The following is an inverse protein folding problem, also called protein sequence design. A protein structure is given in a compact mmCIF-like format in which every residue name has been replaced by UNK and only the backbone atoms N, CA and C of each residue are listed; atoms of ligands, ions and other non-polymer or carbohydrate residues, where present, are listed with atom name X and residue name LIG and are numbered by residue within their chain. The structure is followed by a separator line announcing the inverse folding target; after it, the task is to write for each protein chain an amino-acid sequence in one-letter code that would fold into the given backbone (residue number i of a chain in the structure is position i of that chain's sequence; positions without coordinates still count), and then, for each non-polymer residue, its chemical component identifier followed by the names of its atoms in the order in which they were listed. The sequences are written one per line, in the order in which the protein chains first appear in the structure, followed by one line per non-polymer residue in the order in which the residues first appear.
data_IF_895065096214
#
_entry.id   IF_895065096214
#
_cell.length_a   1.000
_cell.length_b   1.000
_cell.length_c   1.000
_cell.angle_alpha   90.00
_cell.angle_beta   90.00
_cell.angle_gamma   90.00
#
_symmetry.space_group_name_H-M   'P 1'
#
loop_
_entity.id
_entity.type
_entity.pdbx_description
1 polymer ?
#
# COMPACT_ATOMS: atom_id res chain seq x y z
N UNK A 1 -23.96 35.76 -35.32
CA UNK A 1 -24.30 34.41 -33.84
C UNK A 1 -23.72 33.32 -33.40
N UNK A 2 -23.16 32.18 -34.33
CA UNK A 2 -22.13 31.41 -34.29
C UNK A 2 -20.64 31.75 -33.93
N UNK A 3 -20.20 32.96 -34.38
CA UNK A 3 -18.67 33.03 -34.16
C UNK A 3 -18.57 33.12 -32.45
N UNK A 4 -19.60 33.89 -31.65
CA UNK A 4 -19.46 34.13 -30.41
C UNK A 4 -19.69 33.28 -29.41
N UNK A 5 -20.31 31.69 -29.97
CA UNK A 5 -20.16 30.98 -29.19
C UNK A 5 -19.36 30.00 -29.21
N UNK A 6 -18.65 30.03 -30.39
CA UNK A 6 -17.10 29.05 -30.38
C UNK A 6 -16.07 29.82 -29.50
N UNK A 7 -16.60 31.47 -29.46
CA UNK A 7 -15.24 31.94 -28.08
C UNK A 7 -15.49 31.52 -26.48
N UNK A 8 -16.88 31.30 -26.39
CA UNK A 8 -17.20 30.99 -25.03
C UNK A 8 -16.65 29.44 -24.95
N UNK A 9 -16.83 28.43 -26.10
CA UNK A 9 -16.33 27.16 -25.83
C UNK A 9 -14.38 27.16 -25.44
N UNK A 10 -14.01 28.02 -26.41
CA UNK A 10 -12.30 27.98 -26.02
C UNK A 10 -12.13 28.52 -24.86
N UNK A 11 -12.40 29.46 -23.98
CA UNK A 11 -11.99 30.22 -22.97
C UNK A 11 -12.69 29.18 -21.30
N UNK A 12 -13.04 28.30 -22.35
CA UNK A 12 -13.24 26.91 -20.92
C UNK A 12 -12.05 26.20 -20.70
N UNK A 13 -11.13 26.36 -21.37
CA UNK A 13 -9.48 25.63 -21.27
C UNK A 13 -8.61 26.13 -20.68
N UNK A 14 -8.40 27.28 -20.54
CA UNK A 14 -7.13 28.10 -19.57
C UNK A 14 -7.86 28.28 -18.75
N UNK A 15 -7.91 27.15 -17.46
CA UNK A 15 -7.13 27.34 -16.39
C UNK A 15 -6.52 26.11 -15.87
N UNK A 16 -5.42 26.04 -16.25
CA UNK A 16 -4.89 24.72 -15.42
C UNK A 16 -4.74 24.79 -14.11
N UNK A 17 -5.68 24.80 -13.62
CA UNK A 17 -5.46 24.33 -11.76
C UNK A 17 -4.26 23.31 -11.57
N UNK A 18 -3.52 24.11 -11.72
CA UNK A 18 -2.33 23.61 -10.81
C UNK A 18 -2.83 22.87 -9.89
N UNK A 19 -2.52 21.07 -9.94
CA UNK A 19 -2.71 20.45 -9.06
C UNK A 19 -1.43 20.77 -7.97
N UNK A 20 -1.07 21.35 -7.11
CA UNK A 20 -0.30 21.80 -6.53
C UNK A 20 -0.23 20.04 -5.35
N UNK A 21 0.60 18.95 -5.51
CA UNK A 21 0.95 18.34 -4.64
C UNK A 21 1.28 18.82 -2.96
N UNK A 22 0.93 19.18 -1.98
CA UNK A 22 0.96 19.92 -1.24
C UNK A 22 2.45 20.01 -0.13
N UNK A 23 3.72 18.85 -1.38
CA UNK A 23 4.46 18.16 -0.97
C UNK A 23 4.58 17.58 0.30
N UNK A 24 3.39 17.36 1.47
CA UNK A 24 3.55 17.02 2.47
C UNK A 24 3.66 15.53 2.71
N UNK A 25 4.27 14.93 3.23
CA UNK A 25 4.53 13.37 3.50
C UNK A 25 5.53 13.07 4.80
N UNK A 26 5.13 11.57 4.99
CA UNK A 26 6.00 11.26 6.27
C UNK A 26 7.26 10.10 5.36
N UNK A 27 8.18 10.50 6.36
CA UNK A 27 9.59 9.64 5.73
C UNK A 27 10.09 8.57 6.50
N UNK A 28 9.71 9.08 7.86
CA UNK A 28 10.68 7.98 8.85
C UNK A 28 9.69 8.13 9.98
N UNK A 29 9.71 7.02 10.32
CA UNK A 29 8.99 7.14 11.82
C UNK A 29 10.75 6.31 13.21
N UNK A 30 11.69 7.46 14.04
CA UNK A 30 12.73 6.68 14.63
C UNK A 30 13.82 6.12 13.31
N UNK A 31 14.10 4.81 13.33
CA UNK A 31 14.95 4.44 12.53
C UNK A 31 14.52 3.43 11.43
N UNK A 32 12.74 3.51 11.43
CA UNK A 32 11.98 3.47 10.57
C UNK A 32 11.82 4.22 9.34
N UNK A 33 12.08 3.62 8.02
CA UNK A 33 11.59 4.22 6.85
C UNK A 33 10.57 3.47 6.24
N UNK A 34 9.60 5.15 6.56
CA UNK A 34 8.13 4.65 5.97
C UNK A 34 7.98 5.76 4.30
N UNK A 35 8.74 5.89 3.77
CA UNK A 35 8.59 6.74 2.75
C UNK A 35 7.65 6.51 1.30
N UNK A 36 6.83 6.79 0.54
CA UNK A 36 6.07 6.22 0.07
C UNK A 36 4.99 5.03 0.25
N UNK A 37 4.92 4.78 1.60
CA UNK A 37 4.10 3.66 2.14
C UNK A 37 3.38 4.52 2.83
N UNK A 38 2.08 3.81 2.67
CA UNK A 38 0.36 4.26 2.47
C UNK A 38 0.01 3.04 3.87
N UNK A 39 0.74 3.05 5.37
CA UNK A 39 -0.33 2.02 6.54
C UNK A 39 -1.39 3.13 7.46
N UNK A 40 -2.17 2.45 7.33
CA UNK A 40 -3.14 2.61 8.51
C UNK A 40 -2.44 2.62 10.23
N UNK A 41 -1.43 1.51 10.34
CA UNK A 41 -0.78 1.34 11.07
C UNK A 41 0.64 0.97 10.94
N UNK A 42 1.31 1.58 12.03
CA UNK A 42 2.53 1.28 12.36
C UNK A 42 3.10 0.73 13.90
N UNK A 43 4.04 -0.32 13.66
CA UNK A 43 4.64 -1.03 14.18
C UNK A 43 6.47 -0.15 14.77
N UNK A 44 6.88 -0.51 15.95
CA UNK A 44 7.93 0.18 16.00
C UNK A 44 8.34 -0.09 17.43
N UNK A 45 9.63 -0.60 17.17
CA UNK A 45 9.97 -1.18 18.44
C UNK A 45 11.47 -0.52 19.12
N UNK A 46 11.63 0.87 18.73
CA UNK A 46 12.80 1.71 19.22
C UNK A 46 12.39 2.67 20.16
N UNK A 47 13.28 3.36 20.72
CA UNK A 47 13.17 4.03 22.13
C UNK A 47 12.75 5.70 21.73
N UNK A 48 13.19 6.12 20.43
CA UNK A 48 13.17 7.36 19.88
C UNK A 48 11.93 7.36 18.66
N UNK A 49 10.90 8.34 19.38
CA UNK A 49 9.58 8.65 18.34
C UNK A 49 9.90 9.80 17.68
N UNK A 50 10.84 9.73 16.70
CA UNK A 50 11.18 11.30 15.97
C UNK A 50 10.55 10.61 14.64
N UNK A 51 9.99 11.55 14.16
CA UNK A 51 8.79 11.63 13.20
C UNK A 51 9.46 13.04 12.10
N UNK A 52 9.67 12.41 10.98
CA UNK A 52 10.89 12.95 9.69
C UNK A 52 9.41 13.20 8.37
N UNK A 53 9.37 13.93 7.84
CA UNK A 53 9.02 14.19 6.30
C UNK A 53 9.02 15.49 5.59
N UNK A 54 8.53 15.68 4.36
CA UNK A 54 8.88 16.45 4.22
C UNK A 54 7.11 17.55 3.95
N UNK A 55 7.46 19.06 3.82
CA UNK A 55 6.25 19.54 3.19
C UNK A 55 6.78 21.10 2.74
N UNK A 56 5.71 21.89 2.68
CA UNK A 56 6.46 23.50 1.61
C UNK A 56 7.32 24.16 2.90
N UNK A 57 8.29 24.42 2.12
CA UNK A 57 9.31 25.21 2.40
C UNK A 57 8.79 27.06 3.71
N UNK A 58 8.82 26.02 4.90
CA UNK A 58 8.43 28.05 6.16
C UNK A 58 6.97 27.13 6.44
N UNK A 59 6.27 26.48 5.97
CA UNK A 59 4.28 25.70 6.21
C UNK A 59 4.95 25.24 7.73
N UNK A 60 3.92 25.13 8.25
CA UNK A 60 3.38 24.22 9.81
C UNK A 60 3.04 23.24 9.79
N UNK A 61 3.52 22.82 10.17
CA UNK A 61 3.17 20.95 10.34
C UNK A 61 2.61 20.87 11.72
N UNK A 62 0.98 20.52 11.76
CA UNK A 62 0.37 20.35 12.88
C UNK A 62 0.89 19.00 13.29
N UNK A 63 0.97 18.15 14.53
CA UNK A 63 1.04 17.18 15.20
C UNK A 63 0.47 17.04 16.32
N UNK A 64 -0.63 16.05 16.39
CA UNK A 64 -1.79 15.85 17.39
C UNK A 64 -1.33 14.23 17.40
N UNK A 65 -1.18 14.07 18.91
CA UNK A 65 -0.55 12.87 19.61
C UNK A 65 -1.74 12.64 20.43
N UNK A 66 -2.63 11.33 20.78
CA UNK A 66 -3.79 11.42 21.73
C UNK A 66 -4.40 12.05 21.80
N UNK A 67 -4.48 13.63 20.83
CA UNK A 67 -5.10 14.33 21.55
C UNK A 67 -4.42 15.91 21.95
N UNK A 68 -3.15 15.60 21.83
CA UNK A 68 -1.95 16.63 22.27
C UNK A 68 -1.66 17.15 20.90
N UNK A 69 -1.81 18.37 20.81
CA UNK A 69 -1.43 18.83 19.42
C UNK A 69 -0.60 19.89 19.40
N UNK A 70 1.08 19.17 18.84
CA UNK A 70 1.61 20.66 18.41
C UNK A 70 2.24 20.60 17.12
N UNK A 71 3.08 21.90 17.34
CA UNK A 71 3.31 22.70 15.68
C UNK A 71 4.73 22.50 15.23
N UNK A 72 5.18 22.08 14.26
CA UNK A 72 6.33 22.36 14.05
C UNK A 72 6.58 23.24 12.38
N UNK A 73 7.78 24.30 12.43
CA UNK A 73 8.15 24.79 11.22
C UNK A 73 9.02 23.99 10.18
N UNK A 74 8.63 24.00 9.14
CA UNK A 74 9.34 23.30 7.87
C UNK A 74 10.35 24.04 7.87
N UNK A 75 11.50 23.45 8.03
CA UNK A 75 12.77 23.90 7.28
C UNK A 75 12.78 24.76 5.35
N UNK A 76 13.63 25.44 5.36
CA UNK A 76 14.25 25.73 3.97
C UNK A 76 13.94 25.23 2.73
N UNK A 77 14.85 23.57 3.47
CA UNK A 77 14.79 21.71 2.06
C UNK A 77 13.52 22.00 2.12
N UNK A 78 12.54 22.13 2.97
CA UNK A 78 11.28 21.62 3.30
C UNK A 78 11.44 20.23 3.98
N UNK A 79 11.80 20.08 4.66
CA UNK A 79 12.18 19.16 5.72
C UNK A 79 11.66 19.36 7.57
N UNK A 80 10.93 18.23 7.39
CA UNK A 80 10.49 18.69 9.01
C UNK A 80 10.41 17.41 10.06
N UNK A 81 10.95 17.80 11.27
CA UNK A 81 11.22 16.55 12.73
C UNK A 81 10.66 17.09 13.67
N UNK A 82 9.66 16.24 14.06
CA UNK A 82 9.09 16.54 15.46
C UNK A 82 9.68 15.28 16.16
N UNK A 83 10.27 15.41 17.87
CA UNK A 83 11.01 14.37 18.51
C UNK A 83 9.95 14.44 19.56
N UNK A 84 9.41 13.20 20.00
CA UNK A 84 8.34 13.16 21.13
C UNK A 84 8.87 12.03 21.95
N UNK A 85 8.84 12.16 23.63
CA UNK A 85 8.93 10.81 24.42
C UNK A 85 7.53 9.74 24.27
N UNK A 86 7.18 9.21 23.77
CA UNK A 86 6.14 8.01 23.36
C UNK A 86 6.09 7.18 24.33
N UNK A 87 5.28 6.73 25.09
CA UNK A 87 5.45 5.30 26.19
C UNK A 87 4.84 4.59 25.42
N UNK A 88 5.47 3.07 25.94
CA UNK A 88 5.00 1.86 24.94
C UNK A 88 3.18 1.24 25.14
N UNK A 89 2.91 1.29 23.56
CA UNK A 89 1.78 0.82 22.95
C UNK A 89 1.58 1.15 22.40
N UNK A 90 0.04 1.50 22.01
CA UNK A 90 -0.45 2.24 20.81
C UNK A 90 -1.47 3.96 21.07
N UNK A 91 -0.75 4.65 20.12
CA UNK A 91 -0.71 6.14 19.99
C UNK A 91 -1.21 6.72 18.68
N UNK A 92 -2.35 7.16 18.82
CA UNK A 92 -3.21 8.12 17.91
C UNK A 92 -2.55 9.32 17.16
N UNK A 93 -1.92 9.20 15.89
CA UNK A 93 -0.65 9.89 15.33
C UNK A 93 -1.82 10.59 14.06
N UNK A 94 -2.24 12.03 14.16
CA UNK A 94 -2.50 12.83 13.32
C UNK A 94 -1.26 13.91 12.64
N UNK A 95 -1.09 14.16 11.55
CA UNK A 95 0.24 15.01 11.18
C UNK A 95 -1.06 15.91 9.70
N UNK A 96 -0.75 17.17 9.76
CA UNK A 96 -1.17 17.77 8.95
C UNK A 96 -0.52 19.51 8.77
N UNK A 97 -0.31 19.57 7.55
CA UNK A 97 0.32 20.68 6.80
C UNK A 97 -0.25 20.80 5.32
N UNK A 98 -0.63 22.19 5.08
CA UNK A 98 -1.04 22.62 3.87
C UNK A 98 -2.52 22.02 2.85
N UNK A 99 -3.16 21.87 4.11
CA UNK A 99 -4.52 21.00 4.01
C UNK A 99 -4.59 19.58 3.13
N UNK A 100 -3.38 18.93 3.57
CA UNK A 100 -3.05 18.04 3.39
C UNK A 100 -2.96 16.97 5.04
N UNK A 101 -3.94 15.92 5.18
CA UNK A 101 -3.89 15.26 6.47
C UNK A 101 -3.11 13.39 6.26
N UNK A 102 -1.73 12.80 6.92
CA UNK A 102 -1.61 11.72 7.28
C UNK A 102 -2.14 11.45 8.88
N UNK A 103 -3.12 10.23 9.12
CA UNK A 103 -3.31 9.78 9.88
C UNK A 103 -3.33 7.95 10.39
N UNK A 104 -2.57 7.44 11.24
CA UNK A 104 -2.24 6.15 11.67
C UNK A 104 -1.89 6.13 13.53
N UNK A 105 -2.01 4.86 13.32
CA UNK A 105 -1.88 4.39 15.20
C UNK A 105 -0.40 3.58 14.62
N UNK A 106 0.84 4.51 15.75
CA UNK A 106 1.74 3.84 15.94
C UNK A 106 1.71 3.24 17.30
N UNK A 107 2.48 2.11 17.41
CA UNK A 107 2.31 0.70 18.47
C UNK A 107 3.60 0.79 18.66
N UNK A 108 3.97 1.33 19.86
CA UNK A 108 5.58 1.32 20.28
C UNK A 108 5.77 -0.24 21.75
N UNK A 109 6.75 -0.88 21.25
CA UNK A 109 7.44 -1.86 22.31
C UNK A 109 7.73 -2.88 21.19
N UNK A 110 8.58 -3.92 21.95
CA UNK A 110 9.75 -4.99 21.77
C UNK A 110 8.97 -6.02 21.28
N UNK A 111 7.83 -6.09 22.05
CA UNK A 111 6.95 -7.43 21.38
C UNK A 111 5.37 -6.85 20.86
N UNK A 112 5.45 -5.90 20.11
CA UNK A 112 4.26 -5.28 19.04
C UNK A 112 3.67 -5.89 17.86
N UNK A 113 4.80 -6.69 17.56
CA UNK A 113 4.47 -7.60 16.33
C UNK A 113 3.97 -8.39 16.95
N UNK A 114 2.52 -9.04 17.03
CA UNK A 114 1.84 -10.11 17.19
C UNK A 114 1.56 -10.99 15.73
N UNK A 115 3.03 -12.01 15.48
CA UNK A 115 3.78 -12.52 14.49
C UNK A 115 2.02 -13.50 14.42
N UNK A 116 2.15 -14.11 15.44
CA UNK A 116 0.69 -14.95 15.72
C UNK A 116 -0.07 -14.88 15.35
N UNK A 117 -0.89 -13.77 15.67
CA UNK A 117 -2.15 -12.41 14.82
C UNK A 117 -2.04 -12.68 13.26
N UNK A 118 -0.79 -11.88 12.62
CA UNK A 118 -0.35 -11.94 11.26
C UNK A 118 -0.57 -13.58 10.63
N UNK A 119 -0.60 -14.49 11.37
CA UNK A 119 -0.39 -15.77 11.16
C UNK A 119 -1.28 -16.62 11.35
N UNK A 120 -2.67 -16.58 12.20
CA UNK A 120 -3.83 -16.30 13.09
C UNK A 120 -5.44 -15.46 12.10
N UNK A 121 -4.84 -14.79 11.07
CA UNK A 121 -5.37 -14.68 9.83
C UNK A 121 -6.09 -16.09 9.12
N UNK A 122 -7.08 -16.28 9.75
CA UNK A 122 -7.88 -17.82 9.35
C UNK A 122 -8.07 -17.39 7.62
N UNK A 123 -7.21 -17.35 7.01
CA UNK A 123 -6.94 -17.06 5.54
C UNK A 123 -7.86 -18.33 5.37
N UNK A 124 -9.03 -18.55 4.73
CA UNK A 124 -9.24 -19.68 3.93
C UNK A 124 -8.25 -20.44 3.40
N UNK A 125 -7.63 -21.69 3.85
CA UNK A 125 -6.66 -22.01 2.73
C UNK A 125 -7.65 -22.46 1.57
N UNK A 126 -6.63 -21.67 0.80
CA UNK A 126 -6.57 -21.76 -0.55
C UNK A 126 -7.84 -23.04 -1.33
N UNK A 127 -8.65 -22.94 -1.88
CA UNK A 127 -9.07 -24.33 -1.92
C UNK A 127 -8.50 -24.86 -2.70
N UNK A 128 -8.37 -26.67 -2.24
CA UNK A 128 -7.41 -27.05 -2.35
C UNK A 128 -7.55 -27.40 -3.89
N UNK A 129 -5.83 -26.69 -4.84
CA UNK A 129 -5.76 -26.95 -6.16
C UNK A 129 -6.60 -28.15 -6.37
N UNK A 130 -7.19 -28.17 -7.47
CA UNK A 130 -8.10 -29.07 -7.77
C UNK A 130 -7.84 -30.75 -8.36
N UNK A 131 -8.85 -31.87 -7.59
CA UNK A 131 -8.35 -32.89 -7.27
C UNK A 131 -8.06 -33.58 -9.02
N UNK A 132 -6.57 -33.93 -8.97
CA UNK A 132 -5.75 -34.05 -10.50
C UNK A 132 -6.45 -35.58 -10.54
N UNK A 133 -7.73 -36.14 -10.27
CA UNK A 133 -7.53 -37.72 -10.68
C UNK A 133 -8.75 -37.64 -11.74
N UNK A 134 -9.11 -36.10 -12.53
CA UNK A 134 -9.36 -35.94 -14.25
C UNK A 134 -8.71 -35.96 -14.84
N UNK A 135 -7.64 -35.52 -14.83
CA UNK A 135 -6.65 -35.00 -15.38
C UNK A 135 -6.06 -35.97 -15.42
N UNK A 136 -5.63 -37.24 -14.61
CA UNK A 136 -4.93 -38.57 -14.77
C UNK A 136 -5.70 -39.61 -15.78
N UNK A 137 -6.91 -39.35 -15.36
CA UNK A 137 -7.79 -40.12 -16.18
C UNK A 137 -8.04 -39.98 -17.81
N UNK A 138 -8.21 -38.62 -18.03
CA UNK A 138 -7.82 -37.99 -19.23
C UNK A 138 -6.67 -38.87 -20.18
N UNK A 139 -5.24 -38.34 -19.25
CA UNK A 139 -3.88 -38.81 -20.07
C UNK A 139 -4.00 -40.20 -20.05
N UNK A 140 -4.63 -41.42 -19.06
CA UNK A 140 -4.42 -42.76 -19.25
C UNK A 140 -5.49 -43.02 -20.79
N UNK A 141 -6.60 -42.27 -20.66
CA UNK A 141 -7.85 -42.41 -22.18
C UNK A 141 -6.83 -42.47 -23.08
N UNK A 142 -6.25 -41.49 -23.22
CA UNK A 142 -5.41 -40.78 -24.13
C UNK A 142 -4.27 -42.08 -25.05
N UNK A 143 -3.07 -42.44 -23.75
CA UNK A 143 -2.31 -43.40 -23.86
C UNK A 143 -3.05 -44.75 -24.39
N UNK A 144 -4.30 -45.16 -23.71
CA UNK A 144 -4.84 -46.70 -24.81
C UNK A 144 -5.33 -46.21 -26.12
N UNK A 145 -6.09 -44.88 -26.42
CA UNK A 145 -6.23 -44.47 -27.84
C UNK A 145 -4.96 -44.52 -28.38
N UNK A 146 -3.71 -43.89 -28.29
CA UNK A 146 -2.67 -44.31 -29.06
C UNK A 146 -1.96 -45.37 -29.29
N UNK A 147 -2.17 -46.30 -27.95
CA UNK A 147 -1.58 -47.65 -27.80
C UNK A 147 -2.38 -48.76 -28.91
N UNK A 148 -4.21 -48.66 -28.72
CA UNK A 148 -4.82 -49.48 -29.49
C UNK A 148 -5.15 -48.97 -30.82
N UNK A 149 -4.62 -47.77 -31.10
CA UNK A 149 -4.80 -47.20 -32.64
C UNK A 149 -3.48 -47.85 -33.34
N UNK A 150 -2.34 -47.73 -32.88
CA UNK A 150 -0.92 -48.70 -33.32
C UNK A 150 -1.20 -49.94 -33.55
N UNK A 151 -2.15 -51.07 -32.83
CA UNK A 151 -2.39 -52.17 -32.41
C UNK A 151 -3.48 -52.18 -33.65
N UNK A 152 -4.52 -51.67 -34.04
CA UNK A 152 -5.44 -52.27 -35.24
C UNK A 152 -4.42 -51.26 -36.34
N UNK A 153 -4.27 -50.37 -36.34
CA UNK A 153 -3.53 -50.20 -37.81
C UNK A 153 -2.11 -51.24 -38.04
N UNK A 154 -1.57 -52.21 -37.01
CA UNK A 154 -1.01 -53.12 -37.44
C UNK A 154 -1.53 -54.22 -37.60
N UNK A 155 -2.99 -54.45 -37.27
CA UNK A 155 -3.62 -55.78 -37.98
C UNK A 155 -4.58 -55.64 -38.88
N UNK A 156 -4.83 -54.47 -39.72
CA UNK A 156 -5.16 -53.88 -40.96
C UNK A 156 -3.95 -53.95 -41.80
N UNK A 157 -2.54 -53.82 -41.74
CA UNK A 157 -1.35 -53.75 -42.49
C UNK A 157 -0.97 -55.20 -42.31
N UNK A 158 -1.14 -56.33 -42.19
CA UNK A 158 -1.37 -57.37 -42.27
C UNK A 158 -2.11 -58.44 -43.40
N UNK A 159 -2.22 -57.70 -44.27
CA UNK A 159 -2.33 -58.46 -45.61
C UNK A 159 -2.20 -57.89 -46.42
#
# INVERSE_FOLDING_TARGET
MKKLLFFTLFLSIIFPKGILASGFNLQKIGNLDVTGKISSHWWYSGNDSTMQGESEPGSEVTVDIDGIVNTVTTDKSGTWTYSSDLTVGDHLINLSSGGSEIAFTLTLGNENVDWDAVESGSGEVLPAAGNPLLTVILLGVGVVLILGGRKLYLIDNKY
#
